data_IF_691663485687
#
_entry.id   IF_691663485687
#
_cell.length_a   1.000
_cell.length_b   1.000
_cell.length_c   1.000
_cell.angle_alpha   90.00
_cell.angle_beta   90.00
_cell.angle_gamma   90.00
#
_symmetry.space_group_name_H-M   'P 1'
#
loop_
_entity.id
_entity.type
_entity.pdbx_description
1 polymer ?
#
# COMPACT_ATOMS: atom_id res chain seq x y z
N UNK A 1 19.88 24.82 23.78
CA UNK A 1 19.01 24.74 24.67
C UNK A 1 17.77 24.82 24.42
N UNK A 2 17.00 24.03 23.47
CA UNK A 2 15.57 24.58 22.87
C UNK A 2 14.74 22.95 22.39
N UNK A 3 14.25 22.44 23.22
CA UNK A 3 13.37 21.28 23.47
C UNK A 3 12.07 21.71 22.49
N UNK A 4 12.24 20.90 21.20
CA UNK A 4 10.91 20.87 20.73
C UNK A 4 9.97 19.94 21.47
N UNK A 5 9.05 20.78 21.10
CA UNK A 5 7.34 20.29 21.84
C UNK A 5 6.70 19.77 20.55
N UNK A 6 7.03 18.77 20.81
CA UNK A 6 5.61 17.97 19.59
C UNK A 6 4.63 17.47 20.14
N UNK A 7 3.28 18.36 19.60
CA UNK A 7 2.20 18.12 19.97
C UNK A 7 1.85 16.83 19.62
N UNK A 8 0.94 15.58 20.19
CA UNK A 8 0.87 14.98 20.27
C UNK A 8 -0.10 14.36 19.75
N UNK A 9 -0.46 14.18 18.43
CA UNK A 9 -1.40 13.73 17.14
C UNK A 9 -1.84 11.82 17.73
N UNK A 10 -2.73 11.80 17.82
CA UNK A 10 -3.19 10.40 18.42
C UNK A 10 -3.83 9.51 17.31
N UNK A 11 -2.74 9.50 16.41
CA UNK A 11 -2.80 8.73 15.03
C UNK A 11 -1.79 7.67 14.82
N UNK A 12 -1.00 7.67 16.07
CA UNK A 12 0.35 6.95 15.75
C UNK A 12 -0.14 5.26 16.64
N UNK A 13 0.75 4.12 16.20
CA UNK A 13 0.58 2.70 16.59
C UNK A 13 0.93 2.83 18.12
N UNK A 14 -0.17 2.52 18.99
CA UNK A 14 -0.24 2.65 20.00
C UNK A 14 1.29 1.57 20.50
N UNK A 15 1.78 2.40 21.44
CA UNK A 15 3.28 1.44 22.27
C UNK A 15 2.47 0.73 22.90
N UNK A 16 3.22 -0.93 23.21
CA UNK A 16 3.15 -1.76 24.73
C UNK A 16 4.23 -1.27 26.05
N UNK A 17 3.61 -1.54 26.77
CA UNK A 17 4.36 -1.17 28.25
C UNK A 17 5.72 -1.71 27.65
N UNK A 18 6.36 -2.33 26.78
CA UNK A 18 7.78 -2.65 26.62
C UNK A 18 8.44 -2.05 25.81
N UNK A 19 7.50 -0.95 24.71
CA UNK A 19 7.89 -0.24 23.92
C UNK A 19 8.04 -0.92 22.72
N UNK A 20 7.40 -2.36 22.30
CA UNK A 20 7.14 -2.30 20.97
C UNK A 20 5.81 -2.04 20.29
N UNK A 21 5.61 -1.71 19.06
CA UNK A 21 4.18 -1.28 18.55
C UNK A 21 3.19 -2.32 18.64
N UNK A 22 2.09 -1.81 19.25
CA UNK A 22 0.84 -2.96 19.40
C UNK A 22 0.56 -3.41 17.84
N UNK A 23 0.76 -4.37 17.62
CA UNK A 23 0.02 -5.10 15.89
C UNK A 23 -0.95 -4.77 16.10
N UNK A 24 -1.36 -4.79 15.03
CA UNK A 24 -3.20 -4.38 14.70
C UNK A 24 -3.89 -5.79 14.58
N UNK A 25 -5.10 -5.48 15.59
CA UNK A 25 -5.82 -6.60 15.62
C UNK A 25 -6.70 -7.50 14.81
N UNK A 26 -6.52 -8.68 14.64
CA UNK A 26 -6.87 -9.58 13.05
C UNK A 26 -8.70 -8.31 12.60
N UNK A 27 -9.11 -7.96 13.55
CA UNK A 27 -10.65 -7.03 13.17
C UNK A 27 -9.87 -5.96 12.47
N UNK A 28 -9.13 -5.15 12.66
CA UNK A 28 -8.51 -3.91 12.11
C UNK A 28 -7.89 -4.02 10.94
N UNK A 29 -6.92 -5.17 10.47
CA UNK A 29 -6.29 -5.39 9.36
C UNK A 29 -7.57 -5.91 8.21
N UNK A 30 -8.42 -6.46 9.15
CA UNK A 30 -9.48 -6.95 7.87
C UNK A 30 -10.40 -5.39 7.30
N UNK A 31 -10.52 -4.66 8.45
CA UNK A 31 -11.16 -3.67 8.06
C UNK A 31 -9.75 -2.54 7.02
N UNK A 32 -8.95 -2.81 7.22
CA UNK A 32 -7.81 -2.24 6.10
C UNK A 32 -7.84 -2.78 4.76
N UNK A 33 -7.99 -4.21 4.92
CA UNK A 33 -8.11 -4.70 3.01
C UNK A 33 -9.01 -4.01 2.69
N UNK A 34 -10.62 -4.33 3.39
CA UNK A 34 -11.50 -4.03 2.72
C UNK A 34 -11.48 -2.57 2.47
N UNK A 35 -11.14 -1.64 3.01
CA UNK A 35 -10.80 -0.24 2.55
C UNK A 35 -10.22 -0.07 1.37
N UNK A 36 -8.95 -1.01 1.32
CA UNK A 36 -7.87 -0.75 0.38
C UNK A 36 -8.82 -1.46 -0.94
N UNK A 37 -9.36 -2.30 -0.61
CA UNK A 37 -9.90 -2.75 -1.72
C UNK A 37 -10.87 -2.22 -2.56
N UNK A 38 -11.89 -1.51 -1.44
CA UNK A 38 -12.71 -0.30 -2.43
C UNK A 38 -12.00 0.79 -3.11
N UNK A 39 -10.64 1.57 -2.57
CA UNK A 39 -9.92 2.51 -3.15
C UNK A 39 -9.75 1.38 -4.69
N UNK A 40 -9.10 0.91 -4.71
CA UNK A 40 -8.99 -0.03 -5.73
C UNK A 40 -9.71 -0.25 -6.92
N UNK A 41 -10.61 -0.72 -6.25
CA UNK A 41 -12.17 -0.81 -7.24
C UNK A 41 -11.98 -0.08 -8.06
N UNK A 42 -12.25 1.45 -7.18
CA UNK A 42 -12.89 2.98 -7.44
C UNK A 42 -11.44 3.22 -8.79
N UNK A 43 -10.50 3.00 -8.42
CA UNK A 43 -9.06 3.75 -9.55
C UNK A 43 -9.53 3.10 -10.83
N UNK A 44 -9.68 1.37 -10.31
CA UNK A 44 -10.07 0.99 -11.57
C UNK A 44 -11.39 0.66 -12.33
N UNK A 45 -12.07 1.42 -12.10
CA UNK A 45 -13.44 1.74 -12.53
C UNK A 45 -13.38 2.74 -13.45
N UNK A 46 -12.47 4.32 -12.92
CA UNK A 46 -11.99 5.07 -13.51
C UNK A 46 -10.64 5.05 -14.33
N UNK A 47 -10.15 4.08 -14.75
CA UNK A 47 -9.07 3.91 -15.42
C UNK A 47 -7.82 4.22 -15.00
N UNK A 48 -7.67 4.31 -13.42
CA UNK A 48 -6.57 5.45 -12.95
C UNK A 48 -5.56 4.36 -12.34
N UNK A 49 -4.63 3.97 -13.10
CA UNK A 49 -3.49 3.34 -12.47
C UNK A 49 -2.32 3.58 -11.38
N UNK A 50 -1.66 4.81 -11.48
CA UNK A 50 -1.33 5.26 -10.48
C UNK A 50 -2.01 6.83 -10.02
N UNK A 51 -2.26 6.10 -8.63
CA UNK A 51 -2.82 7.59 -7.92
C UNK A 51 -1.73 8.28 -7.51
N UNK A 52 -0.30 8.09 -7.35
CA UNK A 52 0.66 8.44 -6.28
C UNK A 52 1.87 9.39 -7.47
N UNK A 53 2.44 8.63 -8.00
CA UNK A 53 3.90 9.50 -8.72
C UNK A 53 3.39 10.65 -9.82
N UNK A 54 2.35 10.67 -10.50
CA UNK A 54 2.16 11.25 -11.47
C UNK A 54 1.19 12.36 -11.18
N UNK A 55 1.44 13.72 -11.28
CA UNK A 55 0.44 15.01 -10.70
C UNK A 55 -1.02 14.50 -11.33
N UNK A 56 -1.56 14.08 -12.55
CA UNK A 56 -2.23 14.21 -13.43
C UNK A 56 -3.15 12.56 -12.69
N UNK A 57 -2.67 12.08 -12.39
CA UNK A 57 -2.98 10.71 -11.35
C UNK A 57 -3.31 10.57 -10.32
N UNK A 58 -2.72 11.66 -9.29
CA UNK A 58 -3.62 11.88 -7.77
C UNK A 58 -4.58 13.03 -8.07
N UNK A 59 -4.56 13.90 -9.17
CA UNK A 59 -5.44 14.85 -9.29
C UNK A 59 -6.55 14.31 -9.90
N UNK A 60 -6.65 12.86 -10.51
CA UNK A 60 -7.56 12.30 -11.37
C UNK A 60 -8.19 11.27 -9.67
N UNK A 61 -7.44 10.75 -8.94
CA UNK A 61 -7.85 9.68 -7.96
C UNK A 61 -8.18 10.97 -6.75
N UNK A 62 -7.98 11.87 -6.64
CA UNK A 62 -8.66 13.27 -5.40
C UNK A 62 -10.04 13.15 -5.84
N UNK A 63 -10.27 13.50 -7.34
CA UNK A 63 -11.48 13.75 -8.18
C UNK A 63 -12.62 12.68 -8.18
N UNK A 64 -12.25 11.24 -8.16
CA UNK A 64 -12.74 10.36 -8.50
C UNK A 64 -13.08 9.68 -7.80
N UNK A 65 -11.54 9.24 -6.67
CA UNK A 65 -12.24 8.29 -5.65
C UNK A 65 -11.56 8.99 -3.86
N UNK A 66 -11.35 10.11 -3.94
CA UNK A 66 -11.05 11.10 -2.65
C UNK A 66 -11.82 10.63 -1.23
N UNK A 67 -13.00 10.32 -1.91
CA UNK A 67 -14.16 9.25 -0.49
C UNK A 67 -13.55 8.19 -0.16
N UNK A 68 -13.04 7.13 -1.38
CA UNK A 68 -12.49 6.11 -0.61
C UNK A 68 -11.05 6.00 -0.27
N UNK A 69 -11.10 7.00 -0.94
CA UNK A 69 -9.22 7.07 -0.43
C UNK A 69 -8.84 7.57 1.19
N UNK A 70 -9.71 8.68 1.79
CA UNK A 70 -9.62 9.03 3.04
C UNK A 70 -10.37 7.54 3.77
N UNK A 71 -11.25 6.89 3.21
CA UNK A 71 -11.59 5.77 4.41
C UNK A 71 -10.64 4.41 3.99
N UNK A 72 -9.96 4.37 3.04
CA UNK A 72 -8.52 3.64 3.40
C UNK A 72 -7.69 4.43 4.02
N UNK A 73 -7.25 5.56 3.60
CA UNK A 73 -6.63 5.97 5.01
C UNK A 73 -6.54 6.16 6.50
N UNK A 74 -8.20 6.03 6.73
CA UNK A 74 -8.65 6.45 8.51
C UNK A 74 -8.73 4.53 8.94
N UNK A 75 -8.58 3.61 7.94
CA UNK A 75 -8.58 2.33 8.53
C UNK A 75 -7.49 1.50 8.50
N UNK A 76 -5.86 2.32 7.70
CA UNK A 76 -4.96 1.68 7.78
C UNK A 76 -3.66 2.29 8.24
N UNK A 77 -2.70 1.68 8.89
CA UNK A 77 -1.53 2.53 9.12
C UNK A 77 -1.32 3.09 8.03
N UNK A 78 -0.69 4.63 7.98
CA UNK A 78 -0.05 5.48 6.87
C UNK A 78 1.03 4.68 5.94
N UNK A 79 2.02 4.09 6.71
CA UNK A 79 2.70 3.02 5.85
C UNK A 79 2.35 2.03 4.70
N UNK A 80 1.46 1.47 5.31
CA UNK A 80 0.44 0.23 4.80
C UNK A 80 -0.04 0.73 3.74
N UNK A 81 -0.63 1.91 3.78
CA UNK A 81 -1.27 2.65 2.40
C UNK A 81 0.03 3.05 1.59
N UNK A 82 0.69 3.82 1.66
CA UNK A 82 1.95 4.09 1.24
C UNK A 82 2.33 3.11 0.04
N UNK A 83 2.46 1.74 0.73
CA UNK A 83 3.14 0.87 0.66
C UNK A 83 2.33 0.03 -0.61
N UNK A 84 1.08 -0.14 -0.30
CA UNK A 84 0.16 -0.58 -1.31
C UNK A 84 -0.05 -0.05 -2.57
N UNK A 85 -0.23 1.76 -2.26
CA UNK A 85 -0.26 2.45 -3.52
C UNK A 85 0.61 1.95 -4.36
N UNK A 86 2.01 2.23 -3.64
CA UNK A 86 3.21 1.69 -4.19
C UNK A 86 3.37 0.46 -5.42
N UNK A 87 2.86 -0.33 -4.53
CA UNK A 87 3.25 -1.82 -4.92
C UNK A 87 1.84 -2.38 -5.68
N UNK A 88 0.74 -1.67 -6.00
CA UNK A 88 -0.32 -1.95 -6.90
C UNK A 88 0.26 -1.33 -8.41
N UNK A 89 1.22 -0.38 -8.53
CA UNK A 89 2.01 0.53 -9.62
C UNK A 89 3.32 -0.68 -10.08
N UNK A 90 4.02 -1.30 -9.40
CA UNK A 90 5.27 -1.87 -9.11
C UNK A 90 4.84 -3.25 -9.78
N UNK A 91 3.70 -3.97 -9.23
CA UNK A 91 3.33 -5.25 -9.74
C UNK A 91 2.37 -4.88 -10.94
N UNK A 92 1.70 -4.02 -11.50
CA UNK A 92 1.32 -3.61 -12.69
C UNK A 92 2.51 -3.95 -13.75
N UNK A 93 3.81 -3.03 -13.27
CA UNK A 93 4.59 -2.97 -14.40
C UNK A 93 5.71 -4.43 -14.29
N UNK A 94 5.92 -5.45 -13.05
CA UNK A 94 6.09 -6.26 -13.27
C UNK A 94 5.49 -7.05 -14.04
N UNK A 95 4.11 -7.41 -14.29
CA UNK A 95 3.53 -8.06 -15.23
C UNK A 95 3.13 -7.68 -16.83
N UNK A 96 3.40 -6.41 -17.08
CA UNK A 96 3.67 -5.98 -18.38
C UNK A 96 5.14 -6.48 -18.68
N UNK A 97 6.06 -6.47 -18.06
CA UNK A 97 7.38 -6.80 -18.36
C UNK A 97 7.28 -8.28 -18.73
N UNK A 98 6.77 -9.28 -17.89
CA UNK A 98 6.69 -10.14 -17.83
C UNK A 98 6.29 -10.95 -19.06
N UNK A 99 4.75 -10.13 -19.95
CA UNK A 99 4.38 -10.52 -20.87
C UNK A 99 5.19 -10.23 -21.66
N UNK A 100 6.03 -8.98 -21.91
CA UNK A 100 6.77 -8.86 -22.95
C UNK A 100 7.78 -9.97 -23.46
N UNK A 101 8.65 -10.42 -21.64
CA UNK A 101 9.87 -11.27 -22.24
C UNK A 101 8.92 -12.68 -22.90
N UNK A 102 7.31 -12.88 -22.20
CA UNK A 102 6.91 -14.21 -23.22
C UNK A 102 6.34 -14.06 -24.28
N UNK A 103 5.94 -12.92 -24.84
CA UNK A 103 6.09 -12.76 -25.77
C UNK A 103 7.16 -12.93 -27.62
N UNK A 104 8.31 -12.47 -26.76
CA UNK A 104 9.54 -12.37 -26.92
C UNK A 104 10.28 -13.94 -27.22
N UNK A 105 9.76 -14.62 -26.66
CA UNK A 105 10.20 -16.18 -26.85
C UNK A 105 11.01 -16.59 -25.38
N UNK A 106 11.25 -15.18 -24.44
CA UNK A 106 12.12 -15.66 -23.87
C UNK A 106 11.50 -16.17 -21.85
N UNK A 107 12.25 -16.82 -21.36
CA UNK A 107 11.58 -17.80 -20.13
C UNK A 107 11.67 -16.96 -19.04
N UNK A 108 11.20 -16.77 -18.18
CA UNK A 108 11.37 -15.56 -16.83
C UNK A 108 11.29 -16.87 -15.27
N UNK A 109 12.40 -17.62 -14.93
CA UNK A 109 12.94 -17.67 -13.88
C UNK A 109 12.18 -17.52 -13.12
N UNK A 110 11.70 -17.61 -12.10
CA UNK A 110 11.83 -17.02 -10.92
C UNK A 110 12.45 -17.36 -9.92
N UNK A 111 13.27 -16.30 -9.10
CA UNK A 111 14.50 -16.47 -8.00
C UNK A 111 14.06 -17.40 -7.01
N UNK A 112 14.86 -18.51 -7.05
CA UNK A 112 14.64 -19.63 -5.80
C UNK A 112 14.99 -19.14 -4.49
N UNK A 113 13.95 -18.76 -3.72
CA UNK A 113 13.80 -18.37 -2.38
C UNK A 113 14.61 -19.38 -1.39
N UNK A 114 16.02 -19.25 -1.17
CA UNK A 114 16.99 -19.70 -0.32
C UNK A 114 15.87 -20.77 1.00
N UNK A 115 15.49 -21.68 0.75
CA UNK A 115 14.83 -22.83 1.83
C UNK A 115 15.64 -22.66 2.87
N UNK A 116 14.82 -21.92 4.17
CA UNK A 116 15.87 -21.92 5.24
C UNK A 116 15.70 -23.03 5.47
N UNK A 117 16.96 -23.98 5.66
CA UNK A 117 17.08 -25.09 6.76
C UNK A 117 16.68 -24.63 8.35
N UNK A 118 15.62 -25.20 8.55
CA UNK A 118 15.14 -25.93 9.61
C UNK A 118 15.93 -26.68 10.71
N UNK A 119 17.04 -26.27 11.47
CA UNK A 119 17.48 -26.92 12.24
C UNK A 119 17.05 -27.04 13.52
#
# INVERSE_FOLDING_TARGET
MGWFSSSTDDSGPKKTADGAFVAPTKTTRQKCYESRDAFFECLDRNNILDSINTKKGRDEAAKACGQADQVFEKNCAHSWVEYFKKQRVVNYQKEQTIKKIEAEGGEIIAPQLPVGNSK
#
